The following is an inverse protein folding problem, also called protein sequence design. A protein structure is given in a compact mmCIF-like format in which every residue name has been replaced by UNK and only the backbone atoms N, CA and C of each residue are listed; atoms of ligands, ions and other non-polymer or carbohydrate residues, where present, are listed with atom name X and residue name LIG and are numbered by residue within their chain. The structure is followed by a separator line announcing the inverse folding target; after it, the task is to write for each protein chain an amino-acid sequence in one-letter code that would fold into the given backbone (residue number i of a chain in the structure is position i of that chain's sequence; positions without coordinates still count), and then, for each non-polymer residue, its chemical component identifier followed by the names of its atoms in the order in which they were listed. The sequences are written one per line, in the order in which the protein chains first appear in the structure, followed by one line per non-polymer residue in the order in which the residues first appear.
data_IF_104240133663
#
_entry.id   IF_104240133663
#
_cell.length_a   1.000
_cell.length_b   1.000
_cell.length_c   1.000
_cell.angle_alpha   90.00
_cell.angle_beta   90.00
_cell.angle_gamma   90.00
#
_symmetry.space_group_name_H-M   'P 1'
#
loop_
_entity.id
_entity.type
_entity.pdbx_description
1 polymer ?
#
# COMPACT_ATOMS: atom_id res chain seq x y z
N UNK A 1 27.52 -23.84 -22.98
CA UNK A 1 26.17 -24.39 -23.53
C UNK A 1 25.85 -24.81 -21.84
N UNK A 2 24.84 -23.70 -21.99
CA UNK A 2 24.36 -23.56 -19.95
C UNK A 2 23.35 -24.87 -19.93
N UNK A 3 23.43 -25.86 -18.99
CA UNK A 3 22.00 -26.80 -19.10
C UNK A 3 21.02 -26.15 -17.93
N UNK A 4 20.07 -25.92 -18.98
CA UNK A 4 18.89 -25.44 -17.66
C UNK A 4 18.57 -26.73 -16.94
N UNK A 5 18.37 -26.50 -15.77
CA UNK A 5 18.52 -27.14 -14.61
C UNK A 5 16.56 -27.46 -14.65
N UNK A 6 16.36 -28.59 -14.23
CA UNK A 6 15.17 -28.99 -14.15
C UNK A 6 13.97 -28.41 -13.61
N UNK A 7 13.12 -28.49 -13.71
CA UNK A 7 11.86 -27.33 -12.56
C UNK A 7 11.70 -27.65 -11.39
N UNK A 8 12.07 -29.04 -11.38
CA UNK A 8 12.34 -29.46 -9.28
C UNK A 8 13.07 -29.15 -8.81
N UNK A 9 14.67 -29.65 -9.37
CA UNK A 9 15.60 -28.92 -9.00
C UNK A 9 15.48 -27.35 -8.67
N UNK A 10 14.99 -27.05 -9.18
CA UNK A 10 14.99 -24.94 -8.90
C UNK A 10 14.29 -25.11 -7.68
N UNK A 11 12.53 -25.94 -7.58
CA UNK A 11 11.91 -25.52 -6.16
C UNK A 11 12.43 -26.53 -4.99
N UNK A 12 13.13 -27.47 -5.39
CA UNK A 12 13.53 -27.70 -3.93
C UNK A 12 14.88 -26.86 -3.53
N UNK A 13 15.51 -26.18 -4.20
CA UNK A 13 16.72 -25.06 -3.65
C UNK A 13 16.19 -23.86 -3.11
N UNK A 14 14.66 -23.93 -3.54
CA UNK A 14 13.95 -22.28 -2.81
C UNK A 14 13.06 -23.04 -1.80
N UNK A 15 12.38 -24.05 -1.22
CA UNK A 15 12.17 -24.55 0.00
C UNK A 15 12.94 -24.88 0.66
N UNK A 16 14.20 -25.10 0.57
CA UNK A 16 15.20 -24.90 1.25
C UNK A 16 15.39 -24.00 1.78
N UNK A 17 16.00 -23.17 0.97
CA UNK A 17 15.97 -21.32 1.47
C UNK A 17 15.45 -20.66 2.19
N UNK A 18 14.14 -20.90 2.54
CA UNK A 18 13.06 -20.25 3.27
C UNK A 18 12.56 -21.29 4.24
N UNK A 19 12.95 -22.29 4.10
CA UNK A 19 12.02 -23.65 5.09
C UNK A 19 10.66 -23.75 5.00
N UNK A 20 10.17 -23.24 3.88
CA UNK A 20 8.59 -23.16 4.04
C UNK A 20 8.15 -24.38 2.58
N UNK A 21 7.20 -25.50 2.87
CA UNK A 21 6.89 -26.67 2.49
C UNK A 21 5.33 -26.69 2.33
N UNK A 22 5.53 -26.98 1.05
CA UNK A 22 3.54 -26.53 0.29
C UNK A 22 2.39 -27.00 1.43
N UNK A 23 2.81 -27.88 2.00
CA UNK A 23 1.96 -28.68 3.48
C UNK A 23 1.33 -27.69 4.50
N UNK A 24 1.99 -26.65 4.82
CA UNK A 24 2.00 -25.54 5.48
C UNK A 24 0.82 -24.92 4.86
N UNK A 25 0.46 -24.63 3.60
CA UNK A 25 -0.39 -23.90 2.83
C UNK A 25 -1.59 -25.29 2.33
N UNK A 26 -1.85 -25.72 2.83
CA UNK A 26 -3.03 -27.08 3.01
C UNK A 26 -4.51 -26.49 3.07
N UNK A 27 -4.28 -25.16 3.52
CA UNK A 27 -6.04 -24.27 3.75
C UNK A 27 -6.52 -23.85 2.43
N UNK A 28 -5.27 -23.65 1.54
CA UNK A 28 -5.44 -23.11 0.51
C UNK A 28 -6.13 -24.46 -0.42
N UNK A 29 -6.14 -25.34 -0.24
CA UNK A 29 -6.81 -26.38 -1.05
C UNK A 29 -5.66 -26.60 -2.61
N UNK A 30 -6.68 -26.63 -3.46
CA UNK A 30 -5.92 -26.34 -4.76
C UNK A 30 -4.86 -25.27 -5.15
N UNK A 31 -5.07 -24.28 -4.20
CA UNK A 31 -4.48 -23.57 -4.39
C UNK A 31 -3.09 -23.35 -3.78
N UNK A 32 -2.53 -24.13 -2.69
CA UNK A 32 -1.60 -24.30 -2.36
C UNK A 32 -0.31 -23.95 -3.52
N UNK A 33 0.04 -24.13 -3.97
CA UNK A 33 0.94 -24.56 -4.94
C UNK A 33 1.13 -22.77 -5.77
N UNK A 34 -0.23 -22.23 -5.88
CA UNK A 34 -0.21 -20.75 -6.19
C UNK A 34 0.41 -20.09 -5.15
N UNK A 35 -0.21 -20.62 -3.85
CA UNK A 35 0.10 -19.67 -2.40
C UNK A 35 1.98 -20.04 -2.24
N UNK A 36 2.44 -21.38 -2.46
CA UNK A 36 3.91 -21.47 -2.53
C UNK A 36 4.50 -20.76 -2.99
N UNK A 37 3.99 -20.54 -4.49
CA UNK A 37 5.27 -19.96 -5.69
C UNK A 37 4.85 -18.04 -5.25
N UNK A 38 3.50 -17.58 -4.60
CA UNK A 38 3.26 -16.26 -4.22
C UNK A 38 4.39 -15.92 -2.73
N UNK A 39 4.66 -16.54 -2.13
CA UNK A 39 4.98 -16.52 -0.83
C UNK A 39 7.02 -16.58 -1.57
N UNK A 40 7.32 -17.99 -1.89
CA UNK A 40 8.71 -17.13 -2.60
C UNK A 40 8.84 -16.32 -3.12
N UNK A 41 8.78 -15.77 -4.19
CA UNK A 41 8.64 -14.64 -4.73
C UNK A 41 8.17 -13.14 -4.33
N UNK A 42 7.42 -12.99 -2.60
CA UNK A 42 7.37 -12.25 -1.84
C UNK A 42 9.03 -11.96 -0.98
N UNK A 43 9.28 -13.82 -0.29
CA UNK A 43 10.51 -13.41 0.22
C UNK A 43 11.51 -13.59 -0.41
N UNK A 44 11.53 -13.62 -1.68
CA UNK A 44 12.95 -13.01 -2.65
C UNK A 44 13.19 -12.04 -2.92
N UNK A 45 11.79 -11.12 -3.27
CA UNK A 45 11.95 -9.63 -3.24
C UNK A 45 12.26 -9.06 -1.80
N UNK A 46 11.96 -9.43 -0.84
CA UNK A 46 12.37 -8.71 0.71
C UNK A 46 13.95 -8.47 1.26
N UNK A 47 14.41 -10.40 0.58
CA UNK A 47 15.83 -10.58 0.68
C UNK A 47 16.80 -9.40 -0.09
N UNK A 48 16.36 -9.12 -1.30
CA UNK A 48 16.61 -8.39 -1.91
C UNK A 48 16.68 -6.43 -1.16
N UNK A 49 15.53 -6.65 -1.20
CA UNK A 49 15.26 -5.53 -0.32
C UNK A 49 16.25 -5.28 0.72
N UNK A 50 16.16 -6.00 1.31
CA UNK A 50 17.11 -5.66 2.91
C UNK A 50 18.77 -5.90 2.00
N UNK A 51 19.30 -6.33 1.65
CA UNK A 51 20.63 -6.35 0.79
C UNK A 51 21.37 -5.02 0.31
N UNK A 52 19.42 -3.99 0.03
CA UNK A 52 19.91 -2.84 -0.76
C UNK A 52 19.85 -2.11 0.46
N UNK A 53 20.07 -2.43 1.46
CA UNK A 53 19.42 -1.43 3.01
C UNK A 53 17.98 -0.60 2.72
N UNK A 54 17.09 -1.50 2.34
CA UNK A 54 15.52 -1.38 1.99
C UNK A 54 14.59 -1.65 3.10
N UNK A 55 13.32 -1.52 3.59
CA UNK A 55 12.70 -2.24 4.15
C UNK A 55 11.90 -3.21 3.88
N UNK A 56 12.47 -4.67 4.26
CA UNK A 56 12.40 -6.12 3.56
C UNK A 56 10.52 -6.25 3.53
N UNK A 57 9.51 -5.43 2.79
CA UNK A 57 9.06 -6.39 3.01
C UNK A 57 8.03 -6.18 1.34
N UNK A 58 7.34 -7.04 1.38
CA UNK A 58 7.36 -7.06 -0.77
C UNK A 58 5.55 -8.14 -0.47
N UNK A 59 5.00 -8.25 -1.46
CA UNK A 59 3.84 -8.59 -1.79
C UNK A 59 3.84 -9.16 -2.95
N UNK A 60 3.17 -10.42 -2.91
CA UNK A 60 3.07 -11.04 -4.73
C UNK A 60 1.59 -11.52 -4.90
N UNK A 61 1.45 -11.10 -6.13
CA UNK A 61 0.13 -11.91 -6.57
C UNK A 61 0.40 -13.03 -7.38
N UNK A 62 0.00 -14.51 -7.14
CA UNK A 62 0.13 -15.35 -8.28
C UNK A 62 -1.18 -15.62 -8.44
N UNK A 63 -1.79 -16.18 -9.76
CA UNK A 63 -2.97 -16.67 -10.49
C UNK A 63 -2.91 -18.46 -10.41
N UNK A 64 -3.73 -19.04 -10.44
CA UNK A 64 -3.96 -20.24 -11.15
C UNK A 64 -4.98 -20.29 -12.24
N UNK A 65 -4.39 -20.34 -13.21
CA UNK A 65 -5.12 -20.23 -14.42
C UNK A 65 -6.13 -21.11 -14.46
N UNK A 66 -7.47 -21.09 -15.76
CA UNK A 66 -8.58 -22.04 -15.63
C UNK A 66 -8.05 -23.52 -16.34
N UNK A 67 -6.81 -23.62 -17.16
CA UNK A 67 -6.03 -24.34 -17.79
C UNK A 67 -4.70 -24.97 -16.44
N UNK A 68 -5.26 -24.74 -15.51
CA UNK A 68 -4.05 -25.19 -14.46
C UNK A 68 -2.67 -24.59 -14.32
N UNK A 69 -2.56 -23.81 -14.79
CA UNK A 69 -1.31 -22.94 -14.54
C UNK A 69 -0.78 -22.05 -13.72
N UNK A 70 0.46 -21.56 -13.52
CA UNK A 70 0.43 -20.25 -12.55
C UNK A 70 0.76 -18.91 -13.34
N UNK A 71 0.26 -18.21 -13.06
CA UNK A 71 0.61 -17.39 -13.30
C UNK A 71 1.01 -16.07 -12.49
N UNK A 72 2.25 -15.19 -12.49
CA UNK A 72 2.63 -14.15 -11.45
C UNK A 72 1.53 -12.83 -12.25
N UNK A 73 0.83 -12.42 -11.12
CA UNK A 73 0.07 -11.46 -12.01
C UNK A 73 1.02 -10.07 -11.55
N UNK A 74 1.56 -10.00 -10.10
CA UNK A 74 2.33 -8.93 -9.65
C UNK A 74 3.07 -9.33 -8.59
N UNK A 75 4.26 -8.69 -8.32
CA UNK A 75 5.28 -8.57 -7.31
C UNK A 75 5.64 -6.69 -7.10
N UNK A 76 5.74 -6.63 -5.69
CA UNK A 76 6.16 -5.37 -5.54
C UNK A 76 6.81 -5.52 -4.38
N UNK A 77 7.50 -4.13 -3.87
CA UNK A 77 8.33 -4.15 -2.53
C UNK A 77 8.40 -2.85 -2.26
N UNK A 78 8.40 -2.67 -1.24
CA UNK A 78 8.20 -1.52 0.10
C UNK A 78 9.32 -0.74 -0.80
N UNK A 79 8.82 0.88 -1.71
CA UNK A 79 9.29 1.73 -1.94
C UNK A 79 10.16 2.90 -1.63
N UNK A 80 9.80 3.21 0.23
CA UNK A 80 10.03 4.06 1.14
C UNK A 80 11.52 4.73 0.86
N UNK A 81 12.35 3.46 0.64
CA UNK A 81 13.57 4.17 0.82
C UNK A 81 14.09 3.74 -0.55
N UNK A 82 14.46 4.40 -1.89
CA UNK A 82 14.83 4.30 -2.84
C UNK A 82 16.10 3.63 -3.09
N UNK A 83 16.66 3.28 -4.27
CA UNK A 83 17.76 2.18 -4.65
C UNK A 83 18.95 3.13 -4.14
N UNK A 84 19.66 2.70 -3.76
CA UNK A 84 21.00 3.48 -4.00
C UNK A 84 21.58 3.55 -5.24
N UNK A 85 22.13 4.55 -5.64
CA UNK A 85 22.39 5.02 -6.89
C UNK A 85 20.84 5.50 -8.17
N UNK A 86 19.72 5.44 -7.68
CA UNK A 86 18.53 6.01 -8.10
C UNK A 86 18.84 7.28 -8.53
N UNK A 87 18.01 7.34 -9.79
CA UNK A 87 17.79 8.81 -10.08
C UNK A 87 16.52 9.19 -9.69
N UNK A 88 15.84 8.77 -9.09
CA UNK A 88 14.11 9.01 -8.16
C UNK A 88 14.53 8.71 -6.56
N UNK A 89 15.39 10.34 -6.24
CA UNK A 89 15.37 10.33 -5.01
C UNK A 89 14.97 10.34 -3.58
N UNK A 90 13.38 10.51 -3.88
CA UNK A 90 12.39 10.82 -2.86
C UNK A 90 12.02 9.57 -1.94
N UNK A 91 12.21 8.14 -2.61
CA UNK A 91 11.11 6.87 -2.29
C UNK A 91 9.92 7.78 -2.66
N UNK A 92 8.96 6.79 -2.10
CA UNK A 92 7.32 6.44 -2.12
C UNK A 92 6.72 6.11 -1.22
N UNK A 93 6.56 6.41 -0.32
CA UNK A 93 5.76 6.42 0.67
C UNK A 93 4.32 5.42 1.35
N UNK A 94 3.60 6.07 -0.08
CA UNK A 94 2.29 4.76 -0.27
C UNK A 94 2.68 3.73 -1.32
N UNK A 95 4.27 3.19 -1.36
CA UNK A 95 4.83 1.86 -1.89
C UNK A 95 4.86 1.21 -0.86
N UNK A 96 3.96 0.49 0.05
CA UNK A 96 4.43 -0.47 0.92
C UNK A 96 4.59 -2.23 -0.23
N UNK A 97 4.78 -2.86 0.48
CA UNK A 97 4.65 -3.99 -0.34
C UNK A 97 3.44 -4.15 -1.22
N UNK A 98 2.56 -4.40 -0.73
CA UNK A 98 1.25 -4.78 -0.96
C UNK A 98 0.82 -3.93 -1.67
N UNK A 99 0.82 -2.60 -1.66
CA UNK A 99 0.58 -1.77 -2.72
C UNK A 99 0.91 -1.39 -3.42
N UNK A 100 2.45 -1.32 -3.37
CA UNK A 100 3.25 -1.67 -4.82
C UNK A 100 3.46 -3.21 -5.59
N UNK A 101 2.86 -4.13 -5.08
CA UNK A 101 2.67 -5.14 -6.04
C UNK A 101 1.46 -5.03 -6.77
N UNK A 102 0.02 -4.09 -6.07
CA UNK A 102 -0.83 -4.06 -7.03
C UNK A 102 -1.02 -2.66 -8.04
N UNK A 103 -0.03 -2.10 -7.37
CA UNK A 103 0.12 -0.61 -8.25
C UNK A 103 0.70 -1.41 -9.92
N UNK A 104 1.72 -2.51 -9.66
CA UNK A 104 2.06 -2.51 -11.47
C UNK A 104 1.02 -3.73 -11.75
N UNK A 105 -0.10 -3.41 -11.31
CA UNK A 105 -0.92 -4.49 -12.48
C UNK A 105 -1.70 -3.68 -13.21
N UNK A 106 -1.75 -3.68 -14.81
CA UNK A 106 -2.27 -2.91 -15.41
C UNK A 106 -3.70 -2.47 -15.73
N UNK A 107 -4.21 -3.32 -15.38
CA UNK A 107 -6.01 -3.46 -15.57
C UNK A 107 -6.55 -4.62 -14.66
N UNK A 108 -6.47 -4.07 -13.18
CA UNK A 108 -7.26 -4.88 -12.10
C UNK A 108 -8.69 -5.55 -12.21
N UNK A 109 -9.16 -5.11 -13.90
CA UNK A 109 -10.53 -5.66 -13.89
C UNK A 109 -10.39 -6.81 -14.70
N UNK A 110 -9.12 -7.02 -14.98
CA UNK A 110 -8.88 -8.36 -16.51
C UNK A 110 -8.23 -9.55 -15.59
N UNK A 111 -8.21 -8.90 -13.83
CA UNK A 111 -7.54 -10.32 -13.53
C UNK A 111 -8.65 -11.26 -12.66
N UNK A 112 -8.88 -12.37 -12.87
CA UNK A 112 -9.89 -13.60 -11.94
C UNK A 112 -8.85 -13.74 -10.70
N UNK A 113 -9.49 -12.39 -10.04
CA UNK A 113 -9.06 -12.50 -8.11
C UNK A 113 -9.54 -13.84 -7.77
N UNK A 114 -10.79 -14.27 -8.09
CA UNK A 114 -11.16 -15.57 -7.33
C UNK A 114 -10.17 -16.85 -7.29
N UNK A 115 -8.96 -16.50 -8.08
CA UNK A 115 -8.31 -17.88 -8.97
C UNK A 115 -6.94 -17.11 -8.39
N UNK A 116 -6.79 -16.32 -7.48
CA UNK A 116 -5.72 -15.53 -7.29
C UNK A 116 -5.17 -16.05 -6.10
N UNK A 117 -3.98 -16.13 -5.15
CA UNK A 117 -3.15 -15.87 -4.36
C UNK A 117 -2.50 -14.91 -4.01
N UNK A 118 -2.57 -14.16 -2.85
CA UNK A 118 -1.87 -12.74 -2.89
C UNK A 118 -0.85 -13.19 -1.46
N UNK A 119 0.59 -13.05 -1.54
CA UNK A 119 1.04 -13.32 -0.41
C UNK A 119 2.03 -11.96 0.25
N UNK A 120 2.48 -11.78 1.09
CA UNK A 120 2.61 -10.69 1.98
C UNK A 120 3.76 -10.89 2.62
N UNK A 121 5.03 -10.64 2.85
CA UNK A 121 5.95 -11.19 3.76
C UNK A 121 5.86 -10.79 5.31
N UNK A 122 4.95 -9.70 5.54
CA UNK A 122 4.86 -8.90 6.88
C UNK A 122 3.39 -8.75 6.91
N UNK A 123 2.88 -8.87 8.35
CA UNK A 123 0.92 -8.14 8.19
C UNK A 123 0.66 -6.96 7.65
N UNK A 124 -0.11 -6.78 7.10
CA UNK A 124 -0.90 -6.01 6.31
C UNK A 124 -1.08 -4.81 6.91
N UNK A 125 -0.32 -3.31 7.01
CA UNK A 125 -1.40 -2.56 7.90
C UNK A 125 -2.27 -1.96 7.49
N UNK A 126 -2.74 -0.85 8.01
CA UNK A 126 -4.37 -0.61 7.65
C UNK A 126 -4.51 0.01 6.08
N UNK A 127 -3.64 0.40 5.77
CA UNK A 127 -3.52 0.52 4.15
C UNK A 127 -3.22 -0.37 3.37
N UNK A 128 -2.59 -1.27 3.51
CA UNK A 128 -2.42 -2.67 3.08
C UNK A 128 -3.58 -3.55 3.18
N UNK A 129 -4.48 -3.64 4.17
CA UNK A 129 -5.23 -4.10 4.63
C UNK A 129 -6.46 -3.22 3.96
N UNK A 130 -6.81 -2.17 3.73
CA UNK A 130 -8.08 -1.36 2.97
C UNK A 130 -7.56 -1.64 1.41
N UNK A 131 -6.33 -1.78 0.73
CA UNK A 131 -6.00 -3.00 -0.36
C UNK A 131 -6.54 -4.16 -0.96
N UNK A 132 -6.34 -5.09 0.31
CA UNK A 132 -6.83 -6.71 0.29
C UNK A 132 -8.15 -6.48 0.71
N UNK A 133 -8.69 -5.71 1.22
CA UNK A 133 -9.94 -5.74 1.66
C UNK A 133 -11.21 -5.19 0.02
N UNK A 134 -10.25 -4.32 -0.55
CA UNK A 134 -10.84 -3.76 -1.63
C UNK A 134 -10.56 -5.02 -3.28
N UNK A 135 -9.55 -5.47 -3.02
CA UNK A 135 -9.39 -6.68 -3.69
C UNK A 135 -10.38 -7.65 -3.50
N UNK A 136 -10.88 -8.47 -1.87
CA UNK A 136 -12.02 -8.94 -1.69
C UNK A 136 -13.09 -8.25 -1.92
N UNK A 137 -13.28 -7.33 -2.27
CA UNK A 137 -14.75 -7.01 -3.21
C UNK A 137 -14.59 -7.09 -4.50
N UNK A 138 -13.64 -6.96 -4.84
CA UNK A 138 -13.22 -8.01 -6.58
C UNK A 138 -12.87 -9.10 -6.98
N UNK A 139 -13.19 -9.96 -5.66
CA UNK A 139 -13.11 -11.45 -5.56
C UNK A 139 -12.52 -12.23 -5.40
N UNK A 140 -10.76 -11.10 -4.82
CA UNK A 140 -9.95 -11.93 -3.72
C UNK A 140 -10.43 -12.70 -2.44
N UNK A 141 -10.04 -14.13 -2.44
CA UNK A 141 -10.27 -14.88 -1.31
C UNK A 141 -8.88 -15.36 -0.52
N UNK A 142 -7.80 -15.50 -0.76
CA UNK A 142 -6.67 -15.81 -0.41
C UNK A 142 -5.92 -15.18 -0.43
N UNK A 143 -4.84 -15.16 0.74
CA UNK A 143 -4.14 -14.65 1.48
C UNK A 143 -3.15 -15.12 2.49
N UNK A 144 -1.66 -14.81 2.40
CA UNK A 144 -0.70 -15.99 3.24
C UNK A 144 0.33 -14.58 3.44
N UNK A 145 0.33 -14.50 4.70
CA UNK A 145 1.08 -13.57 5.79
C UNK A 145 2.71 -14.12 5.95
N UNK A 146 3.52 -14.16 5.87
CA UNK A 146 4.44 -14.64 5.74
C UNK A 146 5.24 -14.65 7.57
N UNK A 147 5.21 -13.46 8.26
CA UNK A 147 4.96 -13.18 9.43
C UNK A 147 4.17 -12.28 10.28
N UNK A 148 3.82 -12.13 11.31
CA UNK A 148 2.83 -11.07 11.93
C UNK A 148 3.20 -10.87 13.18
N UNK A 149 4.35 -11.55 14.00
CA UNK A 149 5.04 -10.96 14.90
C UNK A 149 5.95 -9.80 14.88
N UNK A 150 6.90 -9.51 14.42
CA UNK A 150 7.08 -7.85 14.39
C UNK A 150 5.99 -6.47 14.22
N UNK A 151 5.02 -6.90 13.56
CA UNK A 151 4.04 -6.08 13.53
C UNK A 151 2.56 -6.61 13.00
N UNK A 152 1.90 -6.67 14.08
CA UNK A 152 0.50 -7.10 14.08
C UNK A 152 0.01 -6.97 12.76
N UNK A 153 -0.68 -5.46 12.31
CA UNK A 153 -1.45 -4.93 11.12
C UNK A 153 -2.71 -5.77 11.41
N UNK A 154 -3.49 -6.06 10.56
CA UNK A 154 -4.58 -6.28 10.31
C UNK A 154 -5.37 -7.77 9.73
N UNK A 155 -4.23 -8.68 9.87
CA UNK A 155 -4.51 -9.82 8.66
C UNK A 155 -5.63 -10.44 9.94
N UNK A 156 -5.61 -10.50 11.33
CA UNK A 156 -6.95 -10.81 11.72
C UNK A 156 -8.30 -10.45 11.06
N UNK A 157 -8.29 -8.98 10.64
CA UNK A 157 -9.35 -8.22 10.64
C UNK A 157 -9.95 -8.49 9.30
N UNK A 158 -8.80 -9.05 8.01
CA UNK A 158 -9.22 -9.75 6.97
C UNK A 158 -9.43 -11.40 6.82
N UNK A 159 -9.12 -11.80 7.60
CA UNK A 159 -9.47 -13.59 8.28
C UNK A 159 -10.88 -13.41 8.25
N UNK A 160 -11.80 -11.83 9.12
CA UNK A 160 -13.26 -12.23 9.02
C UNK A 160 -13.84 -11.94 7.84
N UNK A 161 -13.49 -11.35 6.59
CA UNK A 161 -14.22 -11.34 5.67
C UNK A 161 -14.31 -12.34 5.09
N UNK A 162 -15.67 -12.40 4.32
CA UNK A 162 -16.71 -13.45 4.16
C UNK A 162 -16.08 -14.18 3.06
N UNK A 163 -15.29 -15.71 3.38
CA UNK A 163 -15.29 -16.14 2.24
C UNK A 163 -13.39 -16.25 2.22
N UNK A 164 -13.09 -15.81 2.98
CA UNK A 164 -11.40 -15.04 2.91
C UNK A 164 -10.79 -16.12 4.04
N UNK A 165 -9.77 -16.97 2.85
CA UNK A 165 -8.68 -17.53 4.12
C UNK A 165 -7.33 -17.52 3.67
N UNK A 166 -6.73 -16.88 5.09
CA UNK A 166 -5.48 -16.14 5.71
C UNK A 166 -4.85 -16.87 6.08
N UNK A 167 -3.89 -17.33 5.69
CA UNK A 167 -2.71 -18.20 5.91
C UNK A 167 -1.87 -17.80 6.83
N UNK A 168 -0.99 -17.94 7.79
CA UNK A 168 0.16 -17.39 8.36
C UNK A 168 1.01 -18.25 9.02
N UNK A 169 2.37 -17.78 8.37
CA UNK A 169 2.82 -18.96 8.50
C UNK A 169 4.03 -18.84 9.16
N UNK A 170 4.66 -17.99 10.17
CA UNK A 170 5.45 -17.61 11.02
C UNK A 170 6.63 -17.70 10.30
N UNK A 171 7.21 -17.19 9.66
CA UNK A 171 8.30 -17.61 8.83
C UNK A 171 10.00 -16.71 9.74
N UNK A 172 10.25 -17.88 10.08
CA UNK A 172 11.73 -17.48 10.85
C UNK A 172 12.53 -16.61 10.05
N UNK A 173 12.33 -16.37 8.63
CA UNK A 173 12.98 -15.57 7.65
C UNK A 173 12.59 -14.33 7.46
N UNK A 174 11.02 -14.32 7.42
CA UNK A 174 10.61 -13.25 7.64
C UNK A 174 11.08 -11.91 8.39
N UNK A 175 10.32 -12.92 9.82
CA UNK A 175 11.15 -12.00 11.17
C UNK A 175 12.60 -11.92 11.61
N UNK A 176 13.47 -12.72 10.80
CA UNK A 176 14.56 -12.07 11.03
C UNK A 176 15.21 -11.00 10.18
N UNK A 177 14.49 -11.17 8.61
CA UNK A 177 14.80 -9.49 8.12
C UNK A 177 14.54 -8.30 8.45
N UNK A 178 12.91 -8.23 9.15
CA UNK A 178 12.14 -7.40 10.17
C UNK A 178 13.30 -7.27 10.93
N UNK A 179 13.50 -7.99 11.90
CA UNK A 179 14.51 -8.02 13.31
C UNK A 179 15.70 -7.02 13.00
N UNK A 180 16.32 -7.16 11.62
CA UNK A 180 17.53 -6.94 11.04
C UNK A 180 17.19 -5.56 10.28
N UNK A 181 16.28 -4.83 10.09
CA UNK A 181 16.13 -3.81 9.26
C UNK A 181 15.47 -2.87 10.68
N UNK A 182 14.66 -3.58 11.44
CA UNK A 182 14.32 -2.36 12.40
C UNK A 182 15.04 -2.13 13.74
N UNK A 183 16.48 -3.07 14.06
CA UNK A 183 17.52 -2.85 14.95
C UNK A 183 18.50 -1.91 13.95
N UNK A 184 18.62 -2.06 12.68
CA UNK A 184 19.60 -0.57 12.04
C UNK A 184 19.06 0.25 11.23
N UNK A 185 17.94 0.30 10.97
CA UNK A 185 17.33 1.42 10.25
C UNK A 185 15.90 1.86 11.46
N UNK A 186 15.61 2.10 12.56
CA UNK A 186 14.36 2.35 13.63
C UNK A 186 13.88 3.04 13.43
N UNK A 187 14.38 4.41 12.83
CA UNK A 187 13.73 5.76 12.12
C UNK A 187 12.95 5.48 10.88
N UNK A 188 13.46 4.51 10.22
CA UNK A 188 12.90 4.20 8.87
C UNK A 188 11.83 3.37 8.84
N UNK A 189 11.86 2.27 9.72
CA UNK A 189 10.90 1.57 9.97
C UNK A 189 9.59 2.56 10.74
N UNK A 190 10.07 3.12 11.38
CA UNK A 190 8.92 4.55 12.32
C UNK A 190 8.06 4.91 11.47
N UNK A 191 9.10 5.35 10.22
CA UNK A 191 8.42 6.57 9.28
C UNK A 191 7.80 5.67 8.46
N UNK A 192 7.40 4.05 8.11
CA UNK A 192 6.73 3.33 7.12
C UNK A 192 5.56 2.99 7.69
N UNK A 193 5.37 2.98 8.89
CA UNK A 193 4.12 2.87 9.84
C UNK A 193 3.54 3.98 10.06
N UNK A 194 4.10 5.32 9.55
CA UNK A 194 3.56 6.92 9.53
C UNK A 194 3.71 7.02 11.67
N UNK A 195 4.50 6.31 12.53
CA UNK A 195 4.90 6.79 13.63
C UNK A 195 5.64 8.26 13.98
N UNK A 196 6.45 8.93 13.01
CA UNK A 196 7.54 9.75 13.18
C UNK A 196 6.54 10.74 13.93
N UNK A 197 6.82 11.88 14.82
CA UNK A 197 5.76 12.79 15.73
C UNK A 197 6.13 14.19 14.24
N UNK A 198 5.07 14.66 14.21
CA UNK A 198 4.98 15.99 13.97
C UNK A 198 6.19 16.88 14.54
N UNK A 199 7.28 17.75 13.72
CA UNK A 199 8.05 18.65 14.30
C UNK A 199 6.97 19.87 14.30
N UNK A 200 6.37 20.06 13.86
CA UNK A 200 5.88 21.50 13.94
C UNK A 200 4.44 21.80 13.46
N UNK A 201 3.17 22.09 13.91
CA UNK A 201 1.99 22.13 13.90
C UNK A 201 1.80 23.59 13.72
N UNK A 202 2.54 24.46 13.95
CA UNK A 202 1.75 25.92 14.26
C UNK A 202 0.68 26.64 13.13
N UNK A 203 1.39 26.26 11.90
CA UNK A 203 0.43 26.61 10.62
C UNK A 203 -0.56 25.90 10.93
N UNK A 204 -1.06 24.79 10.92
CA UNK A 204 -1.92 23.95 11.00
C UNK A 204 -2.98 24.15 12.12
N UNK A 205 -2.49 24.66 13.30
CA UNK A 205 -2.96 25.08 14.53
C UNK A 205 -4.03 26.44 14.23
N UNK A 206 -3.20 27.64 13.65
CA UNK A 206 -3.91 28.66 13.43
C UNK A 206 -4.71 28.50 11.82
N UNK A 207 -5.02 27.79 11.48
CA UNK A 207 -6.44 27.41 10.36
C UNK A 207 -7.20 27.42 11.07
N UNK A 208 -7.84 28.31 10.19
CA UNK A 208 -9.82 28.68 11.03
C UNK A 208 -10.92 28.08 9.82
N UNK A 209 -11.77 28.57 9.62
CA UNK A 209 -12.68 28.56 8.48
C UNK A 209 -13.20 29.32 7.71
N UNK A 210 -12.97 30.57 7.96
CA UNK A 210 -12.52 31.52 6.57
C UNK A 210 -10.86 31.15 5.82
N UNK A 211 -10.30 30.81 6.58
CA UNK A 211 -8.82 30.69 5.79
C UNK A 211 -8.93 28.94 5.23
N UNK A 212 -9.95 28.42 4.70
CA UNK A 212 -10.58 27.06 4.45
C UNK A 212 -11.01 27.45 2.83
N UNK A 213 -11.50 28.15 2.90
CA UNK A 213 -12.12 28.78 1.56
C UNK A 213 -10.94 29.24 0.80
N UNK A 214 -9.84 30.48 0.79
CA UNK A 214 -8.55 31.08 0.33
C UNK A 214 -7.88 30.44 0.17
N UNK A 215 -7.47 29.18 1.69
CA UNK A 215 -6.79 28.21 1.24
C UNK A 215 -7.13 27.15 -0.02
N UNK A 216 -8.46 26.58 -0.15
CA UNK A 216 -8.60 26.02 -1.26
C UNK A 216 -8.88 26.98 -2.84
N UNK A 217 -9.09 28.11 -2.66
CA UNK A 217 -8.87 28.66 -3.82
C UNK A 217 -7.52 29.12 -4.24
N UNK A 218 -6.60 28.99 -3.60
CA UNK A 218 -5.31 29.43 -3.90
C UNK A 218 -4.52 28.12 -4.06
N UNK A 219 -4.52 26.99 -3.44
CA UNK A 219 -4.34 25.66 -3.68
C UNK A 219 -4.88 25.35 -5.54
N UNK A 220 -6.27 25.42 -5.84
CA UNK A 220 -6.56 24.60 -6.80
C UNK A 220 -5.93 26.00 -8.03
N UNK A 221 -5.46 27.01 -7.83
CA UNK A 221 -4.44 27.70 -8.74
C UNK A 221 -3.33 27.20 -8.83
N UNK A 222 -2.96 26.75 -7.31
CA UNK A 222 -1.55 26.51 -7.87
C UNK A 222 -0.92 24.58 -8.73
N UNK A 223 -2.02 23.43 -8.11
CA UNK A 223 -2.00 22.57 -8.55
C UNK A 223 -2.43 22.96 -9.95
N UNK A 224 -1.44 21.17 -10.89
CA UNK A 224 -1.44 21.40 -12.08
C UNK A 224 -2.98 21.32 -12.64
N UNK A 225 -3.43 21.52 -14.18
CA UNK A 225 -4.60 21.30 -14.40
C UNK A 225 -5.12 19.90 -14.66
N UNK A 226 -6.35 19.06 -14.64
CA UNK A 226 -6.95 17.75 -14.07
C UNK A 226 -6.40 17.20 -13.16
N UNK A 227 -5.45 17.66 -12.35
CA UNK A 227 -4.72 17.11 -10.84
C UNK A 227 -6.16 17.08 -9.55
N UNK A 228 -6.69 16.22 -8.92
CA UNK A 228 -7.97 16.08 -8.03
C UNK A 228 -7.24 16.08 -6.53
N UNK A 229 -5.88 15.39 -6.28
CA UNK A 229 -5.59 15.83 -5.15
C UNK A 229 -3.20 16.47 -4.84
N UNK A 230 -3.52 16.67 -4.14
CA UNK A 230 -2.00 17.58 -3.40
C UNK A 230 -1.86 17.72 -2.16
N UNK A 231 -0.62 17.25 -1.94
CA UNK A 231 0.43 17.13 -0.53
C UNK A 231 0.75 18.80 -0.10
N UNK A 232 0.19 19.41 0.76
CA UNK A 232 0.60 20.86 0.93
C UNK A 232 1.57 21.14 2.41
N UNK A 233 2.44 21.45 2.38
CA UNK A 233 3.23 22.13 3.70
C UNK A 233 3.46 23.52 3.48
N UNK A 234 2.73 24.60 4.36
CA UNK A 234 3.36 25.44 5.01
C UNK A 234 2.80 26.37 2.73
N UNK A 235 1.28 26.32 2.80
CA UNK A 235 1.58 26.84 1.36
C UNK A 235 2.07 26.38 -0.03
N UNK A 236 3.15 25.67 0.19
CA UNK A 236 4.25 25.05 -0.95
C UNK A 236 3.34 23.50 -0.92
N UNK A 237 3.04 23.48 -2.22
CA UNK A 237 2.95 22.24 -3.04
C UNK A 237 3.91 21.00 -3.42
N UNK A 238 4.43 20.03 -2.55
CA UNK A 238 5.04 19.44 -2.37
C UNK A 238 4.65 18.22 -3.57
N UNK A 239 3.83 17.94 -3.71
CA UNK A 239 3.30 17.56 -5.07
C UNK A 239 1.94 16.97 -5.23
N UNK A 240 1.47 17.16 -6.38
CA UNK A 240 -0.12 16.74 -6.61
C UNK A 240 -0.57 15.63 -7.94
N UNK A 241 -1.66 15.37 -7.97
CA UNK A 241 -1.50 14.32 -8.90
C UNK A 241 -3.06 14.11 -9.42
N UNK A 242 -3.39 13.66 -10.60
CA UNK A 242 -4.44 13.26 -11.40
C UNK A 242 -5.32 11.77 -10.35
N UNK A 243 -6.11 11.55 -11.23
CA UNK A 243 -6.74 10.14 -11.05
C UNK A 243 -6.43 9.26 -12.23
N UNK A 244 -5.78 8.61 -12.22
CA UNK A 244 -4.88 6.89 -13.01
C UNK A 244 -6.13 5.95 -13.00
N UNK A 245 -7.04 6.05 -12.21
CA UNK A 245 -8.01 4.58 -11.95
C UNK A 245 -8.79 4.07 -13.37
N UNK A 246 -9.22 5.04 -13.88
CA UNK A 246 -9.20 5.43 -15.41
C UNK A 246 -8.53 4.11 -16.18
N UNK A 247 -7.26 4.22 -16.61
CA UNK A 247 -6.63 3.78 -17.59
C UNK A 247 -5.59 2.51 -16.52
N UNK A 248 -6.31 2.28 -15.17
CA UNK A 248 -6.00 1.19 -14.83
C UNK A 248 -6.81 -0.36 -14.33
N UNK A 249 -8.21 0.00 -15.12
CA UNK A 249 -9.27 -0.94 -14.51
C UNK A 249 -9.69 -0.49 -13.11
N UNK A 250 -9.92 0.46 -12.81
CA UNK A 250 -10.46 0.87 -11.18
C UNK A 250 -9.66 0.72 -9.96
N UNK A 251 -8.31 0.41 -10.63
CA UNK A 251 -6.94 0.35 -9.48
C UNK A 251 -6.91 1.34 -8.11
N UNK A 252 -7.07 1.17 -7.10
CA UNK A 252 -7.51 1.93 -6.10
C UNK A 252 -6.20 2.49 -5.73
N UNK A 253 -4.82 1.85 -5.75
CA UNK A 253 -3.97 1.84 -5.14
C UNK A 253 -3.36 3.83 -6.41
N UNK A 254 -4.01 3.77 -7.40
CA UNK A 254 -3.69 5.09 -8.14
C UNK A 254 -4.84 5.53 -8.26
N UNK A 255 -5.41 6.07 -7.00
CA UNK A 255 -6.00 7.16 -6.92
C UNK A 255 -5.47 8.83 -6.76
N UNK A 256 -6.44 9.45 -7.40
CA UNK A 256 -5.27 11.05 -7.00
C UNK A 256 -4.56 10.82 -6.09
N UNK A 257 -5.47 10.61 -4.59
CA UNK A 257 -5.02 10.87 -3.12
C UNK A 257 -3.57 9.97 -2.68
N UNK A 258 -3.59 8.62 -3.07
CA UNK A 258 -2.45 7.87 -3.41
C UNK A 258 -1.19 8.14 -4.14
N UNK A 259 -1.63 8.91 -4.97
CA UNK A 259 -0.82 9.08 -6.02
C UNK A 259 0.30 9.97 -5.32
N UNK A 260 -0.63 11.19 -5.18
CA UNK A 260 -0.17 12.90 -4.75
C UNK A 260 0.81 12.43 -3.41
N UNK A 261 0.28 11.43 -2.13
CA UNK A 261 0.83 11.46 -1.09
C UNK A 261 2.23 10.38 -1.38
N UNK A 262 2.15 9.53 -2.38
CA UNK A 262 3.51 9.18 -2.73
C UNK A 262 4.52 10.16 -3.64
N UNK A 263 3.79 11.12 -4.21
CA UNK A 263 5.06 11.86 -4.94
C UNK A 263 5.59 12.83 -4.53
N UNK A 264 5.15 12.72 -3.21
CA UNK A 264 5.55 14.15 -2.11
C UNK A 264 6.77 13.67 -1.45
N UNK A 265 7.44 12.05 -1.82
CA UNK A 265 8.57 11.50 -1.56
C UNK A 265 8.36 11.02 -0.11
N UNK A 266 8.89 10.47 0.54
CA UNK A 266 9.58 9.60 1.88
C UNK A 266 10.53 10.82 2.79
N UNK A 267 10.58 11.15 2.32
CA UNK A 267 11.41 12.93 3.35
C UNK A 267 10.19 14.29 3.82
N UNK A 268 9.18 13.76 3.10
CA UNK A 268 7.73 14.53 3.79
C UNK A 268 7.47 14.01 4.59
N UNK A 269 7.46 14.39 6.44
CA UNK A 269 6.42 14.31 6.96
C UNK A 269 4.93 14.43 6.51
N UNK A 270 4.31 13.27 6.13
CA UNK A 270 3.03 13.51 5.80
C UNK A 270 1.81 14.27 7.02
N UNK A 271 2.18 13.87 8.29
CA UNK A 271 1.76 14.55 9.97
C UNK A 271 1.84 16.03 9.97
N UNK A 272 2.36 16.68 8.68
CA UNK A 272 2.87 17.65 8.76
C UNK A 272 2.37 18.86 7.50
N UNK A 273 1.17 17.94 6.72
CA UNK A 273 0.87 18.29 5.81
C UNK A 273 -0.76 18.29 5.45
N UNK A 274 -0.99 19.13 4.61
CA UNK A 274 -2.51 19.47 4.62
C UNK A 274 -2.56 18.07 3.45
N UNK A 275 -3.67 17.92 3.42
CA UNK A 275 -4.07 16.61 1.84
C UNK A 275 -5.91 17.71 1.27
N UNK A 276 -4.71 18.22 0.32
CA UNK A 276 -5.75 19.01 -0.45
C UNK A 276 -6.51 18.21 -2.22
N UNK A 277 -8.25 17.83 -1.51
CA UNK A 277 -8.58 17.75 -2.51
C UNK A 277 -9.57 18.67 -3.31
N UNK A 278 -9.36 18.56 -4.76
CA UNK A 278 -10.58 19.38 -5.63
C UNK A 278 -11.37 18.04 -6.71
N UNK A 279 -12.37 18.46 -6.02
CA UNK A 279 -13.68 17.18 -6.51
C UNK A 279 -13.65 17.91 -7.80
N UNK A 280 -14.48 17.03 -8.85
CA UNK A 280 -15.05 17.36 -10.10
C UNK A 280 -16.91 17.63 -9.78
N UNK A 281 -17.25 16.69 -8.75
CA UNK A 281 -18.68 16.60 -8.23
C UNK A 281 -18.96 17.99 -7.24
N UNK A 282 -19.91 18.48 -6.82
CA UNK A 282 -20.57 19.24 -6.27
C UNK A 282 -20.67 18.56 -4.50
N UNK A 283 -20.09 17.12 -4.38
CA UNK A 283 -19.70 17.15 -2.93
C UNK A 283 -18.29 15.92 -3.21
N UNK A 284 -17.85 15.77 -2.54
CA UNK A 284 -16.91 14.51 -2.39
C UNK A 284 -17.12 13.35 -1.46
N UNK A 285 -17.13 12.21 -2.94
CA UNK A 285 -17.68 11.23 -2.54
C UNK A 285 -16.72 9.97 -2.03
N UNK A 286 -17.02 8.67 -0.89
CA UNK A 286 -15.74 7.86 -0.82
C UNK A 286 -15.09 7.14 -2.39
N UNK A 287 -15.89 6.82 -3.20
CA UNK A 287 -15.38 6.43 -4.76
C UNK A 287 -14.39 7.12 -5.34
N UNK A 288 -14.82 8.76 -5.47
CA UNK A 288 -14.03 9.79 -5.25
C UNK A 288 -12.99 9.87 -4.83
N UNK A 289 -12.61 9.81 -3.41
CA UNK A 289 -11.62 9.90 -2.38
C UNK A 289 -10.37 8.40 -2.77
N UNK A 290 -11.45 7.44 -2.58
CA UNK A 290 -10.85 6.04 -2.67
C UNK A 290 -10.65 5.23 -1.30
N UNK A 291 -11.13 4.10 -1.18
CA UNK A 291 -11.22 3.29 0.29
C UNK A 291 -9.69 3.11 0.31
N UNK A 292 -8.63 3.06 -0.12
CA UNK A 292 -7.15 2.66 0.03
C UNK A 292 -6.59 3.97 0.70
N UNK A 293 -7.08 5.16 -0.55
CA UNK A 293 -6.92 6.26 0.34
C UNK A 293 -7.05 6.77 1.60
N UNK A 294 -8.43 6.20 2.27
CA UNK A 294 -8.85 6.12 3.65
C UNK A 294 -7.60 5.56 4.55
N UNK A 295 -7.41 4.54 3.99
CA UNK A 295 -6.43 3.59 4.66
C UNK A 295 -5.10 3.88 4.92
N UNK A 296 -4.79 4.68 3.51
CA UNK A 296 -3.22 5.48 3.74
C UNK A 296 -3.59 6.79 4.37
N UNK A 297 -4.67 7.78 4.61
CA UNK A 297 -4.54 8.31 5.43
C UNK A 297 -5.09 8.39 7.32
N UNK A 298 -5.46 6.86 7.09
CA UNK A 298 -5.14 6.32 9.02
C UNK A 298 -4.19 5.87 9.15
N UNK A 299 -2.79 5.79 8.29
CA UNK A 299 -1.66 5.30 8.46
C UNK A 299 -0.99 6.36 8.95
N UNK A 300 -1.14 7.25 7.66
CA UNK A 300 -0.13 8.75 7.54
C UNK A 300 -0.44 9.87 8.74
N UNK A 301 -1.60 10.03 8.48
CA UNK A 301 -2.44 10.76 9.65
C UNK A 301 -2.42 12.61 8.97
N UNK A 302 -2.70 12.57 7.71
CA UNK A 302 -2.04 14.26 7.71
C UNK A 302 -2.70 15.45 8.68
N UNK A 303 -2.26 16.13 9.06
CA UNK A 303 -2.44 16.85 9.92
C UNK A 303 -4.11 17.74 9.23
N UNK A 304 -4.32 17.83 7.97
CA UNK A 304 -5.72 18.25 8.09
C UNK A 304 -6.02 17.97 6.76
N UNK A 305 -7.15 17.52 6.04
CA UNK A 305 -7.98 17.41 4.95
C UNK A 305 -8.69 18.34 4.65
N UNK A 306 -8.70 19.02 3.43
CA UNK A 306 -8.84 19.89 2.78
C UNK A 306 -9.65 19.86 1.30
N UNK A 307 -11.07 19.42 0.98
CA UNK A 307 -11.83 19.33 0.13
C UNK A 307 -12.46 20.98 -0.31
N UNK A 308 -12.52 21.26 -2.02
CA UNK A 308 -13.03 22.09 -2.57
C UNK A 308 -14.62 22.53 -2.58
N UNK A 309 -15.33 21.58 -1.95
CA UNK A 309 -16.61 21.14 -1.63
C UNK A 309 -16.63 20.12 -0.55
N UNK A 310 -17.97 20.45 -0.13
CA UNK A 310 -18.72 18.98 1.05
C UNK A 310 -18.63 17.85 0.86
N UNK A 311 -18.08 17.15 1.69
CA UNK A 311 -17.80 15.68 1.91
C UNK A 311 -19.23 15.30 2.10
N UNK A 312 -19.65 14.00 1.77
CA UNK A 312 -20.45 13.01 1.91
C UNK A 312 -20.24 12.21 3.24
N UNK A 313 -21.25 12.19 4.14
CA UNK A 313 -21.68 11.77 5.33
C UNK A 313 -20.45 10.25 5.53
N UNK A 314 -20.86 9.45 4.75
CA UNK A 314 -19.91 8.18 4.73
C UNK A 314 -18.42 8.36 4.70
N UNK A 315 -17.94 9.48 3.86
CA UNK A 315 -16.77 9.40 3.68
C UNK A 315 -15.78 10.32 4.82
N UNK A 316 -16.61 11.44 5.59
CA UNK A 316 -16.80 12.43 6.65
C UNK A 316 -16.76 11.60 7.63
N UNK A 317 -17.19 10.49 7.98
CA UNK A 317 -17.42 9.58 9.17
C UNK A 317 -16.54 8.93 9.48
N UNK A 318 -15.76 8.35 8.13
CA UNK A 318 -14.33 7.20 8.10
C UNK A 318 -13.50 7.73 8.87
N UNK A 319 -13.23 9.52 8.01
CA UNK A 319 -12.10 10.27 8.20
C UNK A 319 -12.43 10.26 9.88
N UNK A 320 -13.08 10.83 10.27
CA UNK A 320 -13.19 11.72 11.30
C UNK A 320 -13.00 10.43 12.75
N UNK A 321 -13.71 9.16 12.21
CA UNK A 321 -14.19 7.85 13.16
C UNK A 321 -12.16 7.65 13.08
N UNK A 322 -11.21 7.91 12.58
CA UNK A 322 -9.85 7.57 12.34
C UNK A 322 -9.05 8.78 13.17
N UNK A 323 -10.00 9.80 13.89
CA UNK A 323 -9.20 11.06 14.59
C UNK A 323 -8.69 12.59 13.60
N UNK A 324 -9.11 11.97 11.95
CA UNK A 324 -8.41 13.13 11.54
C UNK A 324 -9.82 14.24 11.38
N UNK A 325 -8.45 15.14 11.23
CA UNK A 325 -9.18 16.66 10.87
C UNK A 325 -9.92 17.23 9.42
N UNK A 326 -11.37 17.10 9.17
CA UNK A 326 -11.44 17.31 7.46
C UNK A 326 -12.08 18.85 7.63
N UNK A 327 -12.41 19.98 6.40
CA UNK A 327 -12.68 20.83 6.56
C UNK A 327 -13.14 20.48 4.66
N UNK A 328 -13.99 21.73 4.45
CA UNK A 328 -14.45 21.92 3.14
C UNK A 328 -14.77 23.14 3.01
N UNK A 329 -14.40 24.08 1.63
CA UNK A 329 -14.72 25.10 1.12
C UNK A 329 -16.25 25.67 1.08
#
# INVERSE_FOLDING_TARGET
MALKRPASALASSRTQKYGLHIRDLHELGDFAQAGFEAVVLALDRASNSLEDDRVPISGAAVELTKTGRLRTVAIGHNGRIPPSGSRCSSGYPTDHGETAAIRQVKDVSKVDWGRVVFATTLSPCVMCGATLEWLWGLGLRRVVVAESASFSGTADSLAQLSGMTVVCLSSPQAQSMMKTFAGRFPWDWAADIGEIPPRDLAFISSFDEKSVTDFATRMSAQIAAGHQAAVVRSDVVMASAADERSQSGGNETRSAVMLAMGRAGSEVNLRECILFIRSSSSTLSLREFGVVSVGACKLFRPALIVATVSMELELKSKLEEAGLRVASA
#
